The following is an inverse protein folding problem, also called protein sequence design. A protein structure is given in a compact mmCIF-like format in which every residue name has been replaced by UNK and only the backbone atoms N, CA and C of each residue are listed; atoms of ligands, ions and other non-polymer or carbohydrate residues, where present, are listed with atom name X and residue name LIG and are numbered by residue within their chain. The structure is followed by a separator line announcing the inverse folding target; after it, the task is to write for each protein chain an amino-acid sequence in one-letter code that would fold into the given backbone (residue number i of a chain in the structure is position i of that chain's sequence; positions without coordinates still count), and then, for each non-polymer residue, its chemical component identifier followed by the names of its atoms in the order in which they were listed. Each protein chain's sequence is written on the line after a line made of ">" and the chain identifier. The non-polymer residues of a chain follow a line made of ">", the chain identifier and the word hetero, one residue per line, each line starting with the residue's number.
data_IF_623059451974
#
_entry.id   IF_623059451974
#
_cell.length_a   1.000
_cell.length_b   1.000
_cell.length_c   1.000
_cell.angle_alpha   90.00
_cell.angle_beta   90.00
_cell.angle_gamma   90.00
#
_symmetry.space_group_name_H-M   'P 1'
#
loop_
_entity.id
_entity.type
_entity.pdbx_description
1 polymer ?
#
# COMPACT_ATOMS: atom_id res chain seq x y z
N UNK A 1 8.51 -6.40 -5.97
CA UNK A 1 7.69 -7.19 -4.97
C UNK A 1 8.89 -7.48 -3.89
N UNK A 2 8.55 -7.45 -2.84
CA UNK A 2 9.55 -7.90 -1.87
C UNK A 2 9.39 -9.32 -1.20
N UNK A 3 10.20 -10.34 -0.84
CA UNK A 3 10.33 -11.39 -0.31
C UNK A 3 8.73 -11.93 0.52
N UNK A 4 8.51 -11.52 1.61
CA UNK A 4 7.24 -11.32 2.06
C UNK A 4 5.82 -11.29 1.03
N UNK A 5 5.62 -10.32 0.28
CA UNK A 5 4.91 -9.92 -0.55
C UNK A 5 4.75 -11.31 -1.58
N UNK A 6 5.71 -11.59 -2.14
CA UNK A 6 5.91 -12.56 -3.19
C UNK A 6 5.66 -13.77 -1.95
N UNK A 7 5.91 -14.53 -1.09
CA UNK A 7 5.21 -15.68 -0.38
C UNK A 7 3.80 -14.94 0.15
N UNK A 8 3.87 -14.08 0.38
CA UNK A 8 1.85 -13.92 0.34
C UNK A 8 1.14 -14.44 -0.97
N UNK A 9 1.55 -14.06 -1.77
CA UNK A 9 0.78 -14.35 -3.23
C UNK A 9 0.67 -15.76 -3.06
N UNK A 10 1.66 -16.64 -2.46
CA UNK A 10 1.79 -17.80 -3.17
C UNK A 10 1.13 -18.84 -1.42
N UNK A 11 0.44 -18.02 -0.99
CA UNK A 11 0.26 -18.76 -0.30
C UNK A 11 -1.71 -19.30 -0.35
N UNK A 12 -2.05 -20.47 0.00
CA UNK A 12 -3.20 -20.50 -0.12
C UNK A 12 -4.23 -20.51 1.30
N UNK A 13 -3.61 -19.78 1.80
CA UNK A 13 -3.93 -19.81 3.33
C UNK A 13 -3.39 -18.22 3.79
N UNK A 14 -4.01 -17.21 4.62
CA UNK A 14 -3.43 -16.39 5.52
C UNK A 14 -4.17 -16.03 6.52
N UNK A 15 -2.91 -15.87 7.08
CA UNK A 15 -3.49 -15.14 8.70
C UNK A 15 -3.66 -13.74 8.91
N UNK A 16 -4.54 -13.01 8.80
CA UNK A 16 -4.69 -11.31 9.30
C UNK A 16 -4.85 -11.29 10.69
N UNK A 17 -3.95 -10.47 11.50
CA UNK A 17 -4.26 -9.89 12.61
C UNK A 17 -5.48 -10.05 13.18
N UNK A 18 -5.47 -10.17 14.50
CA UNK A 18 -6.90 -9.87 15.43
C UNK A 18 -8.12 -11.23 14.76
N UNK A 19 -7.76 -11.55 13.82
CA UNK A 19 -8.75 -12.57 13.12
C UNK A 19 -8.04 -14.36 13.68
N UNK A 20 -9.18 -15.25 14.15
CA UNK A 20 -8.91 -16.57 14.46
C UNK A 20 -8.81 -17.63 13.39
N UNK A 21 -9.05 -17.14 12.17
CA UNK A 21 -9.68 -18.07 11.08
C UNK A 21 -8.81 -17.71 10.30
N UNK A 22 -7.95 -18.53 9.20
CA UNK A 22 -6.92 -18.31 8.13
C UNK A 22 -8.39 -18.08 7.10
N UNK A 23 -7.51 -17.09 6.15
CA UNK A 23 -8.24 -16.65 4.86
C UNK A 23 -7.85 -17.45 3.85
N UNK A 24 -8.77 -18.18 3.32
CA UNK A 24 -8.35 -19.17 2.07
C UNK A 24 -8.65 -18.69 0.59
N UNK A 25 -7.89 -18.69 -0.50
CA UNK A 25 -7.95 -18.70 -1.46
C UNK A 25 -9.22 -19.30 -2.87
N UNK A 26 -10.25 -18.64 -2.84
CA UNK A 26 -10.94 -18.59 -3.70
C UNK A 26 -11.03 -18.05 -5.20
N UNK A 27 -10.82 -18.88 -6.24
CA UNK A 27 -10.39 -18.33 -7.38
C UNK A 27 -11.78 -17.46 -8.40
N UNK A 28 -13.14 -17.76 -7.65
CA UNK A 28 -13.76 -17.58 -8.59
C UNK A 28 -14.57 -16.51 -7.81
N UNK A 29 -14.44 -15.69 -6.74
CA UNK A 29 -15.13 -15.03 -6.05
C UNK A 29 -15.40 -13.38 -6.10
N UNK A 30 -16.24 -12.55 -6.60
CA UNK A 30 -16.59 -11.23 -6.81
C UNK A 30 -16.87 -10.74 -5.48
N UNK A 31 -16.57 -9.59 -4.67
CA UNK A 31 -17.58 -9.21 -3.71
C UNK A 31 -16.79 -7.73 -2.93
N UNK A 32 -17.30 -7.01 -2.42
CA UNK A 32 -16.83 -6.04 -1.76
C UNK A 32 -15.59 -6.36 -0.53
N UNK A 33 -14.20 -5.79 -0.48
CA UNK A 33 -13.48 -6.57 -0.05
C UNK A 33 -13.62 -5.63 1.29
N UNK A 34 -13.63 -6.51 2.09
CA UNK A 34 -14.13 -5.77 4.03
C UNK A 34 -13.11 -5.12 4.57
N UNK A 35 -11.75 -4.70 3.42
CA UNK A 35 -10.77 -3.72 4.38
C UNK A 35 -10.94 -2.45 3.76
N UNK A 36 -11.06 -2.83 2.00
CA UNK A 36 -10.90 -1.13 2.02
C UNK A 36 -12.78 -0.88 0.90
N UNK A 37 -13.68 -1.56 1.44
CA UNK A 37 -14.67 -1.29 0.74
C UNK A 37 -15.19 -1.46 -1.02
N UNK A 38 -14.02 -1.81 -1.50
CA UNK A 38 -13.97 -1.46 -2.65
C UNK A 38 -14.40 -2.86 -3.63
N UNK A 39 -14.95 -2.89 -4.92
CA UNK A 39 -15.81 -3.96 -5.44
C UNK A 39 -14.58 -4.74 -6.35
N UNK A 40 -13.99 -6.04 -5.64
CA UNK A 40 -12.83 -6.25 -6.34
C UNK A 40 -12.77 -8.06 -6.41
N UNK A 41 -12.07 -8.34 -7.14
CA UNK A 41 -11.48 -9.88 -7.11
C UNK A 41 -10.86 -10.22 -5.96
N UNK A 42 -11.84 -10.67 -4.55
CA UNK A 42 -11.59 -10.72 -3.46
C UNK A 42 -11.09 -12.29 -2.87
N UNK A 43 -10.18 -13.22 -3.75
CA UNK A 43 -9.66 -14.49 -3.53
C UNK A 43 -9.66 -15.01 -2.03
N UNK A 44 -9.02 -14.22 -1.09
CA UNK A 44 -9.24 -14.32 -0.02
C UNK A 44 -10.10 -14.20 0.87
N UNK A 45 -10.88 -15.23 1.85
CA UNK A 45 -12.21 -15.67 2.05
C UNK A 45 -11.78 -16.24 3.65
N UNK A 46 -12.34 -16.04 4.63
CA UNK A 46 -12.98 -16.58 6.10
C UNK A 46 -14.57 -17.12 5.52
N UNK A 47 -14.83 -18.85 5.22
CA UNK A 47 -16.02 -19.02 5.52
C UNK A 47 -16.33 -18.53 6.80
N UNK A 48 -16.25 -18.64 8.30
CA UNK A 48 -16.90 -18.71 9.25
C UNK A 48 -17.08 -17.48 9.64
N UNK A 49 -16.86 -15.97 8.94
CA UNK A 49 -17.03 -14.59 9.47
C UNK A 49 -17.11 -13.72 8.40
N UNK A 50 -17.45 -14.31 7.32
CA UNK A 50 -17.81 -13.66 5.91
C UNK A 50 -16.50 -12.23 5.79
N UNK A 51 -15.38 -12.71 6.30
CA UNK A 51 -14.56 -11.82 5.59
C UNK A 51 -14.06 -11.97 4.18
N UNK A 52 -13.69 -10.94 3.74
CA UNK A 52 -13.31 -11.11 2.10
C UNK A 52 -12.29 -9.80 1.99
N UNK A 53 -11.02 -10.27 1.61
CA UNK A 53 -10.29 -9.33 1.19
C UNK A 53 -9.48 -9.17 -0.29
N UNK A 54 -9.28 -8.65 -0.90
CA UNK A 54 -8.63 -8.20 -2.47
C UNK A 54 -6.86 -8.89 -2.20
N UNK A 55 -6.48 -8.89 -3.06
CA UNK A 55 -5.25 -9.37 -2.77
C UNK A 55 -4.17 -8.30 -2.39
N UNK A 56 -4.50 -7.04 -2.76
CA UNK A 56 -3.79 -5.41 -2.44
C UNK A 56 -3.99 -5.68 -0.88
N UNK A 57 -5.20 -6.16 -0.05
CA UNK A 57 -5.45 -5.43 1.17
C UNK A 57 -4.94 -6.54 2.46
N UNK A 58 -4.50 -8.04 1.56
CA UNK A 58 -4.25 -8.83 2.01
C UNK A 58 -2.28 -8.54 2.20
N UNK A 59 -1.84 -8.05 1.25
CA UNK A 59 -0.26 -7.65 1.06
C UNK A 59 0.06 -6.45 1.82
N UNK A 60 -1.10 -5.47 2.76
CA UNK A 60 -0.80 -4.85 3.29
C UNK A 60 -0.02 -5.13 4.73
N UNK A 61 1.13 -3.74 5.33
CA UNK A 61 2.18 -4.65 6.48
C UNK A 61 1.02 -4.17 7.37
N UNK A 62 0.90 -5.11 8.11
CA UNK A 62 0.50 -5.42 9.67
C UNK A 62 0.94 -4.31 10.67
N UNK A 63 2.50 -4.05 10.22
CA UNK A 63 3.01 -2.88 11.58
C UNK A 63 3.76 -1.90 10.83
N UNK A 64 3.32 -0.42 10.89
CA UNK A 64 4.45 0.44 9.98
C UNK A 64 4.98 1.41 10.99
N UNK A 65 6.13 1.64 10.38
CA UNK A 65 6.57 3.44 11.05
C UNK A 65 6.11 4.28 10.28
N UNK A 66 5.35 5.72 11.01
CA UNK A 66 5.23 6.66 10.31
C UNK A 66 6.04 7.97 10.44
N UNK A 67 5.75 8.88 9.99
CA UNK A 67 6.81 9.67 10.21
C UNK A 67 5.80 10.86 11.25
N UNK A 68 4.48 10.53 11.31
CA UNK A 68 3.71 11.33 12.54
C UNK A 68 3.77 11.29 13.63
N UNK A 69 4.35 9.08 13.93
CA UNK A 69 4.03 8.32 15.16
C UNK A 69 5.73 8.26 15.75
N UNK A 70 6.28 7.75 16.86
CA UNK A 70 7.27 7.41 17.24
C UNK A 70 7.04 5.92 17.79
N UNK A 71 5.93 5.58 17.68
CA UNK A 71 5.49 3.96 18.03
C UNK A 71 4.93 3.31 16.31
N UNK A 72 4.89 2.31 16.19
CA UNK A 72 4.28 1.40 15.06
C UNK A 72 3.09 1.30 15.26
N UNK A 73 2.38 2.03 13.85
CA UNK A 73 0.76 1.50 13.64
C UNK A 73 0.65 0.44 13.57
N UNK A 74 -0.87 -0.05 14.13
CA UNK A 74 -0.71 -1.19 14.07
C UNK A 74 -2.11 -1.52 12.35
N UNK A 75 -2.04 -1.96 11.73
CA UNK A 75 -3.59 -2.48 10.83
C UNK A 75 -4.64 -2.92 11.94
N UNK A 76 -5.57 -2.03 11.72
CA UNK A 76 -6.96 -2.63 12.81
C UNK A 76 -8.21 -2.57 12.17
N UNK A 77 -8.88 -2.88 12.31
CA UNK A 77 -10.51 -3.43 12.21
C UNK A 77 -11.30 -3.62 13.04
N UNK A 78 -10.95 -3.92 14.17
CA UNK A 78 -11.72 -4.21 15.13
C UNK A 78 -12.73 -3.16 15.74
N UNK A 79 -13.46 -3.43 16.96
CA UNK A 79 -14.57 -3.16 17.31
C UNK A 79 -13.82 -1.41 17.89
N UNK A 80 -12.62 -1.41 17.92
CA UNK A 80 -12.24 0.25 18.61
C UNK A 80 -13.03 1.23 17.49
N UNK A 81 -13.52 0.93 16.37
CA UNK A 81 -13.69 1.53 15.63
C UNK A 81 -15.12 1.86 16.10
N UNK A 82 -15.80 1.66 17.32
CA UNK A 82 -17.09 1.85 17.71
C UNK A 82 -17.17 3.53 17.94
N UNK A 83 -16.10 3.73 18.44
CA UNK A 83 -15.81 5.18 19.16
C UNK A 83 -16.00 6.38 18.42
N UNK A 84 -16.60 7.34 18.41
CA UNK A 84 -16.50 8.21 17.56
C UNK A 84 -14.91 9.22 17.63
N UNK A 85 -14.37 9.51 18.73
CA UNK A 85 -13.23 9.71 18.34
C UNK A 85 -11.73 9.56 17.33
N UNK A 86 -12.23 8.31 16.57
CA UNK A 86 -11.39 7.57 16.03
C UNK A 86 -11.99 7.30 14.71
N UNK A 87 -12.90 8.32 14.49
CA UNK A 87 -13.52 8.80 13.09
C UNK A 87 -12.67 9.71 12.32
N UNK A 88 -11.48 9.73 12.19
CA UNK A 88 -10.80 10.90 11.93
C UNK A 88 -9.56 10.52 11.66
N UNK A 89 -8.72 11.24 10.89
CA UNK A 89 -7.51 10.71 10.26
C UNK A 89 -6.73 12.06 10.81
N UNK A 90 -5.76 11.30 12.08
CA UNK A 90 -4.75 12.58 12.46
C UNK A 90 -3.80 12.99 11.06
N UNK A 91 -3.40 12.35 9.98
CA UNK A 91 -2.93 13.07 9.06
C UNK A 91 -3.50 13.66 8.10
N UNK A 92 -4.39 13.69 7.95
CA UNK A 92 -5.15 14.63 6.95
C UNK A 92 -6.44 14.75 6.72
N UNK A 93 -6.87 14.58 8.61
CA UNK A 93 -7.50 15.91 9.53
C UNK A 93 -9.17 15.53 8.74
N UNK A 94 -9.17 14.36 8.11
CA UNK A 94 -10.52 14.42 7.32
C UNK A 94 -11.25 12.57 8.23
N UNK A 95 -12.52 12.99 7.73
CA UNK A 95 -13.38 11.28 8.22
C UNK A 95 -12.63 10.36 8.18
N UNK A 96 -12.92 9.82 8.76
CA UNK A 96 -12.38 7.74 8.23
C UNK A 96 -13.74 7.30 8.35
N UNK A 97 -13.95 6.10 6.80
CA UNK A 97 -15.20 5.38 7.54
C UNK A 97 -14.99 4.48 7.91
N UNK A 98 -15.88 4.36 8.96
CA UNK A 98 -15.68 3.54 9.78
C UNK A 98 -15.62 1.29 9.67
N UNK A 99 -16.94 1.44 8.72
CA UNK A 99 -16.51 -0.05 7.52
C UNK A 99 -15.20 -0.18 7.29
N UNK A 100 -13.99 0.27 6.88
CA UNK A 100 -12.65 0.42 6.59
C UNK A 100 -11.73 -0.11 7.47
N UNK A 101 -10.74 -0.34 6.80
CA UNK A 101 -9.51 -0.76 8.06
C UNK A 101 -8.59 0.07 7.93
N UNK A 102 -7.73 0.91 8.96
CA UNK A 102 -7.09 1.68 9.67
C UNK A 102 -5.96 1.18 10.21
N UNK A 103 -4.72 2.49 10.21
CA UNK A 103 -4.04 2.09 11.16
C UNK A 103 -4.08 2.79 12.58
N UNK A 104 -4.08 2.32 13.49
CA UNK A 104 -3.81 2.58 15.40
C UNK A 104 -2.87 2.55 16.06
N UNK A 105 -2.23 3.54 16.77
CA UNK A 105 -1.22 3.11 17.35
C UNK A 105 -1.98 3.08 18.87
N UNK A 106 -2.12 2.48 20.02
CA UNK A 106 -2.85 3.18 21.36
C UNK A 106 -2.13 3.42 22.13
N UNK A 107 -0.56 3.49 22.20
CA UNK A 107 0.30 4.35 23.07
C UNK A 107 -0.03 6.02 22.78
N UNK A 108 0.42 6.27 21.39
CA UNK A 108 -0.28 7.50 20.90
C UNK A 108 -1.82 8.10 20.63
N UNK A 109 -2.65 7.41 20.90
CA UNK A 109 -3.79 7.36 20.36
C UNK A 109 -4.07 7.74 18.90
N UNK A 110 -3.08 7.34 18.31
CA UNK A 110 -3.34 7.99 16.45
C UNK A 110 -4.07 7.42 15.74
N UNK A 111 -4.77 7.62 15.06
CA UNK A 111 -6.09 7.32 13.93
C UNK A 111 -5.38 7.33 12.44
N UNK A 112 -5.49 6.77 11.92
CA UNK A 112 -5.17 7.12 10.68
C UNK A 112 -5.45 6.27 9.22
N UNK A 113 -5.72 6.99 8.18
CA UNK A 113 -6.59 5.95 6.75
C UNK A 113 -5.28 5.18 6.30
N UNK A 114 -5.76 4.09 6.36
CA UNK A 114 -4.67 3.03 5.34
C UNK A 114 -3.82 4.19 4.05
N UNK A 115 -4.31 4.38 3.52
CA UNK A 115 -3.74 5.70 2.02
C UNK A 115 -2.59 6.36 2.90
N UNK A 116 -3.25 7.12 3.86
CA UNK A 116 -2.09 8.29 4.34
C UNK A 116 -1.00 7.82 5.12
N UNK A 117 -0.96 6.24 5.48
CA UNK A 117 0.07 6.23 6.50
C UNK A 117 1.10 5.36 5.10
N UNK A 118 0.47 4.34 4.06
CA UNK A 118 1.18 3.74 3.29
C UNK A 118 1.51 4.96 2.42
N UNK A 119 0.86 5.71 1.58
CA UNK A 119 0.68 6.30 0.39
C UNK A 119 0.12 5.67 -0.95
N UNK A 120 0.55 6.06 -2.57
CA UNK A 120 -0.29 5.40 -3.07
C UNK A 120 0.44 4.10 -3.99
N UNK A 121 1.45 4.14 -3.20
CA UNK A 121 2.20 2.76 -4.06
C UNK A 121 2.72 1.91 -2.84
N UNK A 122 2.38 1.50 -1.91
CA UNK A 122 2.26 0.49 -0.41
C UNK A 122 3.32 -0.73 -0.83
N UNK A 123 3.37 -1.09 -1.75
CA UNK A 123 4.14 -2.45 -2.41
C UNK A 123 5.75 -2.11 -2.84
N UNK A 124 5.73 -0.84 -3.03
CA UNK A 124 7.03 -0.21 -4.28
C UNK A 124 8.10 -0.13 -2.81
N UNK A 125 9.17 -0.69 -2.66
CA UNK A 125 10.45 -0.28 -1.99
C UNK A 125 11.14 1.34 -2.32
N UNK A 126 11.38 2.26 -1.67
CA UNK A 126 12.59 2.99 -2.35
C UNK A 126 13.40 2.43 -2.16
N UNK A 127 14.64 2.87 -3.27
CA UNK A 127 15.97 2.40 -3.14
C UNK A 127 15.73 0.78 -3.71
N UNK A 128 14.79 0.42 -4.27
CA UNK A 128 14.60 -1.28 -4.71
C UNK A 128 14.79 -0.73 -6.49
N UNK A 129 15.93 -1.70 -7.07
CA UNK A 129 16.14 -1.43 -8.39
C UNK A 129 15.17 -2.18 -9.19
N UNK A 130 14.64 -1.43 -10.26
CA UNK A 130 13.83 -1.31 -11.64
C UNK A 130 14.63 -1.93 -12.55
N UNK A 131 14.10 -3.23 -13.20
CA UNK A 131 15.05 -3.93 -14.26
C UNK A 131 13.80 -3.43 -16.29
N UNK A 132 12.54 -3.08 -15.53
CA UNK A 132 12.03 -3.44 -16.96
C UNK A 132 11.89 -2.01 -17.61
N UNK A 133 11.90 -1.97 -18.80
CA UNK A 133 11.67 -0.47 -19.37
C UNK A 133 12.68 -0.41 -20.97
N UNK A 134 12.46 0.50 -21.08
CA UNK A 134 13.63 0.49 -22.50
C UNK A 134 15.04 1.42 -22.08
N UNK A 135 15.04 1.73 -20.89
CA UNK A 135 16.35 2.38 -20.84
C UNK A 135 17.68 1.62 -20.52
N UNK A 136 18.46 2.00 -21.17
CA UNK A 136 19.32 1.17 -21.05
C UNK A 136 20.27 0.73 -19.55
N UNK A 137 20.08 1.66 -18.56
CA UNK A 137 20.57 1.44 -17.50
C UNK A 137 19.81 0.92 -16.22
N UNK A 138 19.96 -0.04 -14.72
CA UNK A 138 18.96 -0.39 -14.10
C UNK A 138 18.06 1.29 -13.57
N UNK A 139 17.28 1.25 -12.78
CA UNK A 139 16.37 2.57 -12.40
C UNK A 139 15.96 2.06 -11.26
N UNK A 140 15.82 3.13 -10.40
CA UNK A 140 16.04 2.66 -8.98
C UNK A 140 14.53 4.18 -8.50
N UNK A 141 13.61 3.03 -7.70
CA UNK A 141 12.51 3.89 -7.01
C UNK A 141 12.80 5.03 -6.12
N UNK A 142 12.63 5.86 -6.30
CA UNK A 142 13.28 7.30 -5.69
C UNK A 142 11.54 8.14 -4.91
N UNK A 143 12.01 8.61 -3.93
CA UNK A 143 10.99 9.80 -3.44
C UNK A 143 11.83 11.08 -3.04
N UNK A 144 12.31 12.06 -4.14
CA UNK A 144 12.79 13.10 -3.48
C UNK A 144 12.40 14.29 -3.02
N UNK A 145 12.39 14.56 -1.82
CA UNK A 145 12.46 16.06 -1.46
C UNK A 145 13.76 16.16 -0.51
N UNK A 146 13.67 17.82 -0.64
CA UNK A 146 13.10 18.87 -1.48
C UNK A 146 13.14 18.95 -3.01
N UNK A 147 14.27 18.18 -3.37
CA UNK A 147 14.58 18.60 -4.91
C UNK A 147 13.75 17.32 -5.97
N UNK A 148 12.66 18.05 -6.73
CA UNK A 148 11.77 17.33 -7.25
C UNK A 148 12.37 17.94 -8.69
N UNK A 149 13.08 16.24 -9.37
CA UNK A 149 13.80 16.22 -10.61
C UNK A 149 12.41 16.44 -11.57
N UNK A 150 12.50 17.12 -12.74
CA UNK A 150 11.78 16.75 -14.04
C UNK A 150 11.20 15.85 -14.70
N UNK A 151 10.07 14.99 -14.84
CA UNK A 151 9.45 13.93 -15.49
C UNK A 151 10.12 14.18 -17.26
N UNK A 152 10.95 13.01 -17.59
CA UNK A 152 11.34 12.62 -19.07
C UNK A 152 10.11 12.74 -19.97
N UNK A 153 9.12 12.48 -19.63
CA UNK A 153 8.04 11.35 -20.36
C UNK A 153 6.92 12.98 -20.55
N UNK A 154 6.53 13.80 -19.57
CA UNK A 154 5.96 14.89 -19.20
C UNK A 154 5.85 16.34 -18.95
N UNK A 155 7.28 16.20 -18.62
CA UNK A 155 8.13 17.79 -18.47
C UNK A 155 7.80 18.26 -16.79
N UNK A 156 7.30 17.91 -15.96
CA UNK A 156 6.40 18.40 -14.87
C UNK A 156 7.75 17.56 -13.53
N UNK A 157 7.79 18.13 -12.75
CA UNK A 157 7.86 17.79 -11.43
C UNK A 157 7.62 16.89 -10.75
N UNK A 158 8.76 15.82 -10.44
CA UNK A 158 8.41 14.40 -10.21
C UNK A 158 8.69 14.92 -7.91
N UNK A 159 6.98 15.06 -7.79
CA UNK A 159 7.01 15.14 -6.42
C UNK A 159 6.74 14.28 -5.17
N UNK A 160 6.08 12.73 -6.95
CA UNK A 160 5.65 12.09 -5.94
C UNK A 160 7.03 11.09 -6.15
N UNK A 161 6.42 9.49 -6.39
CA UNK A 161 7.76 8.44 -6.46
C UNK A 161 7.98 8.45 -7.89
N UNK A 162 9.08 8.11 -8.29
CA UNK A 162 9.94 8.45 -9.33
C UNK A 162 10.88 7.30 -9.89
N UNK A 163 11.27 7.23 -10.87
CA UNK A 163 12.36 6.43 -11.17
C UNK A 163 13.68 7.18 -11.44
N UNK A 164 14.61 6.56 -11.13
CA UNK A 164 15.73 7.72 -11.45
C UNK A 164 17.23 6.51 -11.93
N UNK A 165 17.61 6.94 -12.63
CA UNK A 165 18.99 6.19 -13.08
C UNK A 165 20.59 6.80 -12.44
N UNK A 166 20.57 5.66 -11.35
CA UNK A 166 21.70 5.77 -10.62
C UNK A 166 23.19 6.34 -11.43
N UNK A 167 23.30 5.84 -12.54
CA UNK A 167 24.51 5.68 -13.26
C UNK A 167 24.96 7.13 -13.48
N UNK A 168 26.61 7.64 -13.12
CA UNK A 168 27.35 8.59 -13.53
C UNK A 168 27.16 9.49 -14.83
N UNK A 169 26.72 10.39 -15.10
CA UNK A 169 26.42 11.58 -16.20
C UNK A 169 25.16 11.11 -17.14
N UNK A 170 24.07 10.05 -16.45
CA UNK A 170 22.59 9.88 -16.97
C UNK A 170 21.69 10.89 -16.03
N UNK A 171 21.16 11.43 -16.82
CA UNK A 171 19.89 12.40 -16.19
C UNK A 171 18.78 12.16 -16.33
N UNK A 172 18.19 10.59 -16.31
CA UNK A 172 17.21 10.33 -16.48
C UNK A 172 16.12 10.13 -15.28
N UNK A 173 15.08 10.66 -15.44
CA UNK A 173 13.97 10.24 -14.15
C UNK A 173 12.32 10.51 -14.49
N UNK A 174 11.59 9.60 -13.76
CA UNK A 174 10.52 9.49 -15.07
C UNK A 174 9.51 9.53 -13.73
N UNK A 175 8.21 9.77 -14.07
CA UNK A 175 7.45 9.31 -12.62
C UNK A 175 6.86 8.19 -12.98
N UNK A 176 6.69 7.31 -11.78
CA UNK A 176 6.56 5.80 -11.89
C UNK A 176 5.28 5.88 -12.93
N UNK A 177 4.25 6.18 -12.52
CA UNK A 177 2.54 6.71 -13.51
C UNK A 177 2.91 7.00 -15.01
N UNK A 178 3.95 8.02 -15.39
CA UNK A 178 4.26 8.24 -17.06
C UNK A 178 5.20 7.15 -17.39
N UNK A 179 5.42 6.00 -17.00
CA UNK A 179 5.72 4.74 -17.59
C UNK A 179 5.52 4.56 -18.71
N UNK A 180 5.26 4.46 -20.20
CA UNK A 180 4.55 3.27 -20.94
C UNK A 180 4.82 2.18 -20.40
N UNK A 181 4.13 1.38 -20.04
CA UNK A 181 4.18 0.04 -19.95
C UNK A 181 3.02 -0.70 -21.05
N UNK A 182 4.40 -1.47 -21.94
CA UNK A 182 2.93 -2.18 -22.70
C UNK A 182 3.19 -3.43 -21.69
N UNK A 183 1.64 -3.16 -21.15
CA UNK A 183 1.10 -4.27 -20.38
C UNK A 183 -0.20 -3.64 -20.17
N UNK A 184 -1.21 -3.77 -21.62
CA UNK A 184 -2.67 -4.21 -21.21
C UNK A 184 -2.83 -4.91 -20.11
N UNK A 185 -3.99 -4.34 -19.60
CA UNK A 185 -5.09 -4.99 -18.78
C UNK A 185 -6.24 -4.62 -19.18
#
# INVERSE_FOLDING_TARGET
>A
ICLRCFALVLQDAVKIPGHKHPLLVYYNYRGQCSACGKDFFCPYRCKDCNIHLCLWCVLRPIRVRHKCDKHLLTLTYDNINDYAKYHYCDICEKERDPKKWFYYCETCDTSAHVDCVLGEYPLIKLGSIYNEGEHPHPLTFVKKFPYYPECVECGKLCEDLSLECAEPGCNYNTHWKCRKSAILW
#
